data_IF_687948604207
#
_entry.id   IF_687948604207
#
_cell.length_a   1.000
_cell.length_b   1.000
_cell.length_c   1.000
_cell.angle_alpha   90.00
_cell.angle_beta   90.00
_cell.angle_gamma   90.00
#
_symmetry.space_group_name_H-M   'P 1'
#
loop_
_entity.id
_entity.type
_entity.pdbx_description
1 polymer ?
#
# COMPACT_ATOMS: atom_id res chain seq x y z
N UNK A 1 21.45 14.88 18.28
CA UNK A 1 19.56 14.81 19.01
C UNK A 1 19.41 13.55 17.80
N UNK A 2 18.52 12.91 18.87
CA UNK A 2 17.94 11.89 17.77
C UNK A 2 17.26 11.87 16.77
N UNK A 3 16.43 12.91 16.76
CA UNK A 3 15.25 13.00 15.71
C UNK A 3 15.91 13.36 13.96
N UNK A 4 16.61 14.87 13.95
CA UNK A 4 17.59 14.47 13.10
C UNK A 4 18.58 13.70 12.45
N UNK A 5 19.11 13.08 13.79
CA UNK A 5 19.97 11.67 13.15
C UNK A 5 19.03 10.35 12.65
N UNK A 6 18.04 10.04 13.04
CA UNK A 6 16.69 9.21 12.57
C UNK A 6 16.13 9.85 11.22
N UNK A 7 15.76 11.24 11.14
CA UNK A 7 15.58 11.45 9.87
C UNK A 7 16.67 12.28 8.80
N UNK A 8 17.19 11.48 8.18
CA UNK A 8 18.20 12.21 7.69
C UNK A 8 17.80 12.25 5.93
N UNK A 9 18.27 13.03 5.76
CA UNK A 9 18.24 13.96 4.49
C UNK A 9 19.37 14.45 4.17
N UNK A 10 19.45 13.27 3.37
CA UNK A 10 21.55 13.38 2.28
C UNK A 10 20.75 12.72 1.08
N UNK A 11 20.20 13.59 -0.21
CA UNK A 11 20.36 13.09 -1.59
C UNK A 11 21.13 13.13 -1.90
N UNK A 12 21.20 12.49 -3.16
CA UNK A 12 22.54 12.57 -4.10
C UNK A 12 22.14 13.81 -5.53
N UNK A 13 22.82 13.26 -6.95
CA UNK A 13 22.03 13.58 -7.79
C UNK A 13 21.59 13.08 -9.01
N UNK A 14 21.46 11.88 -8.52
CA UNK A 14 20.68 10.58 -8.80
C UNK A 14 19.46 11.27 -9.86
N UNK A 15 19.16 10.86 -10.64
CA UNK A 15 18.04 11.18 -11.51
C UNK A 15 16.56 9.82 -11.42
N UNK A 16 17.12 9.06 -10.31
CA UNK A 16 15.98 7.62 -10.23
C UNK A 16 15.66 7.88 -8.63
N UNK A 17 14.45 8.29 -8.54
CA UNK A 17 14.05 7.70 -7.30
C UNK A 17 13.32 6.43 -6.80
N UNK A 18 13.67 6.12 -5.80
CA UNK A 18 13.25 5.12 -4.90
C UNK A 18 11.73 5.29 -4.26
N UNK A 19 10.66 4.92 -3.94
CA UNK A 19 9.68 5.23 -3.31
C UNK A 19 8.83 4.26 -2.45
N UNK A 20 9.04 4.12 -0.83
CA UNK A 20 8.30 3.02 -0.05
C UNK A 20 6.83 3.66 -0.85
N UNK A 21 6.12 2.24 -0.64
CA UNK A 21 5.13 2.16 -1.24
C UNK A 21 3.82 2.33 -0.15
N UNK A 22 4.31 2.12 1.09
CA UNK A 22 3.61 2.60 2.56
C UNK A 22 3.36 4.10 2.80
N UNK A 23 4.00 5.06 2.10
CA UNK A 23 4.12 6.37 1.63
C UNK A 23 2.70 6.41 2.07
N UNK A 24 1.47 7.62 2.90
CA UNK A 24 0.23 7.73 2.53
C UNK A 24 0.37 8.42 0.89
N UNK A 25 -1.06 7.62 0.61
CA UNK A 25 -1.36 8.10 -0.77
C UNK A 25 -1.92 9.09 -1.34
N UNK A 26 -2.07 10.24 -0.31
CA UNK A 26 -2.01 11.82 -0.50
C UNK A 26 -1.02 12.52 -0.02
N UNK A 27 -0.13 11.79 -0.36
CA UNK A 27 1.26 12.59 -0.36
C UNK A 27 2.23 12.21 -2.03
N UNK A 28 1.71 11.55 -2.47
CA UNK A 28 1.80 11.41 -4.10
C UNK A 28 1.83 12.30 -4.96
N UNK A 29 0.89 13.52 -4.87
CA UNK A 29 1.40 14.74 -5.46
C UNK A 29 2.62 15.25 -4.87
N UNK A 30 3.35 15.15 -3.57
CA UNK A 30 4.40 15.78 -3.23
C UNK A 30 5.84 15.18 -3.63
N UNK A 31 5.69 13.89 -3.89
CA UNK A 31 6.27 12.63 -4.46
C UNK A 31 6.60 13.42 -5.63
N UNK A 32 5.39 13.43 -6.79
CA UNK A 32 5.59 14.00 -8.07
C UNK A 32 6.52 14.99 -8.29
N UNK A 33 6.08 16.27 -7.51
CA UNK A 33 6.50 17.63 -7.43
C UNK A 33 7.71 17.47 -7.21
N UNK A 34 8.20 16.13 -6.50
CA UNK A 34 10.00 15.98 -6.21
C UNK A 34 10.65 15.63 -6.94
N UNK A 35 10.06 14.82 -7.66
CA UNK A 35 10.19 13.91 -8.95
C UNK A 35 10.57 15.16 -10.02
N UNK A 36 9.57 15.96 -10.35
CA UNK A 36 10.04 17.02 -11.62
C UNK A 36 10.46 17.93 -11.28
N UNK A 37 10.93 18.35 -10.20
CA UNK A 37 12.01 19.05 -9.49
C UNK A 37 13.39 18.82 -9.65
N UNK A 38 13.48 17.10 -9.39
CA UNK A 38 14.69 16.65 -9.44
C UNK A 38 15.19 16.07 -10.67
N UNK A 39 14.75 16.68 -11.90
CA UNK A 39 14.51 16.18 -13.31
C UNK A 39 14.19 14.49 -13.03
N UNK A 40 14.00 13.76 -12.67
CA UNK A 40 14.31 12.36 -12.24
C UNK A 40 13.01 11.72 -13.74
N UNK A 41 14.03 10.46 -13.93
CA UNK A 41 14.11 10.09 -15.44
C UNK A 41 12.74 8.58 -15.19
N UNK A 42 13.24 8.00 -13.98
CA UNK A 42 12.24 7.03 -13.39
C UNK A 42 11.81 7.35 -11.82
N UNK A 43 10.69 6.53 -11.65
CA UNK A 43 10.41 6.19 -9.97
C UNK A 43 10.58 4.62 -10.06
N UNK A 44 10.66 3.71 -9.06
CA UNK A 44 10.76 2.82 -8.71
C UNK A 44 9.51 2.73 -7.37
N UNK A 45 9.01 1.92 -7.27
CA UNK A 45 8.02 1.77 -5.90
C UNK A 45 8.26 0.78 -5.88
N UNK A 46 8.47 0.51 -4.40
CA UNK A 46 7.84 -1.15 -3.74
C UNK A 46 7.13 -0.76 -2.42
N UNK A 47 6.48 -2.09 -2.10
CA UNK A 47 6.23 -2.76 -0.76
C UNK A 47 5.04 -3.68 -0.84
N UNK A 48 5.15 -4.18 0.65
CA UNK A 48 4.20 -5.39 0.58
C UNK A 48 3.10 -5.61 0.56
N UNK A 49 2.51 -6.80 1.53
CA UNK A 49 1.13 -6.69 0.79
C UNK A 49 0.24 -6.27 2.26
N UNK A 50 -1.10 -5.31 1.85
CA UNK A 50 -1.46 -4.27 2.61
C UNK A 50 -3.02 -5.38 2.91
N UNK A 51 -3.18 -4.84 3.81
CA UNK A 51 -4.51 -5.81 4.19
C UNK A 51 -5.78 -4.80 3.30
N UNK A 52 -6.63 -6.21 3.02
CA UNK A 52 -7.79 -5.81 1.91
C UNK A 52 -8.28 -4.94 2.22
N UNK A 53 -8.52 -3.37 2.23
CA UNK A 53 -8.84 -2.05 2.73
C UNK A 53 -8.99 -1.13 1.00
N UNK A 54 -10.50 -0.98 0.90
CA UNK A 54 -10.94 0.04 -0.14
C UNK A 54 -12.01 0.19 0.17
N UNK A 55 -11.38 1.69 -1.02
CA UNK A 55 -13.08 2.50 -0.68
C UNK A 55 -13.64 2.19 -2.22
N UNK A 56 -15.17 2.03 -2.12
CA UNK A 56 -15.78 1.20 -3.42
C UNK A 56 -17.06 2.68 -3.46
N UNK A 57 -17.03 3.15 -5.19
CA UNK A 57 -17.94 3.94 -5.42
C UNK A 57 -19.03 3.29 -5.51
N UNK A 58 -20.24 4.06 -5.52
CA UNK A 58 -21.50 3.30 -5.89
C UNK A 58 -21.76 2.74 -7.51
N UNK A 59 -21.91 1.75 -7.31
CA UNK A 59 -22.02 0.56 -8.87
C UNK A 59 -20.93 -0.17 -9.26
N UNK A 60 -19.72 0.39 -8.63
CA UNK A 60 -18.27 -0.43 -8.27
C UNK A 60 -18.37 -1.68 -7.95
N UNK A 61 -17.86 -2.86 -8.48
CA UNK A 61 -17.57 -4.21 -7.92
C UNK A 61 -16.01 -4.48 -7.94
N UNK A 62 -15.78 -5.02 -7.16
CA UNK A 62 -14.45 -6.15 -6.70
C UNK A 62 -14.31 -7.78 -7.25
N UNK A 63 -14.01 -8.01 -8.36
CA UNK A 63 -13.65 -9.35 -8.37
C UNK A 63 -12.68 -9.87 -7.91
N UNK A 64 -12.27 -11.53 -7.25
CA UNK A 64 -11.43 -11.74 -6.67
C UNK A 64 -11.77 -13.33 -6.87
N UNK A 65 -10.27 -13.81 -8.05
CA UNK A 65 -10.07 -14.99 -7.66
C UNK A 65 -9.05 -15.35 -7.03
N UNK A 66 -10.13 -16.41 -5.97
CA UNK A 66 -8.75 -17.10 -4.32
C UNK A 66 -7.54 -18.02 -5.08
N UNK A 67 -7.48 -18.11 -6.31
CA UNK A 67 -6.71 -19.16 -6.98
C UNK A 67 -6.89 -20.63 -6.40
N UNK A 68 -7.16 -20.76 -4.90
CA UNK A 68 -7.84 -22.25 -4.43
C UNK A 68 -9.56 -22.03 -3.65
N UNK A 69 -10.10 -23.03 -3.63
CA UNK A 69 -11.63 -23.01 -3.12
C UNK A 69 -11.84 -22.55 -1.45
N UNK A 70 -12.35 -22.41 -1.00
CA UNK A 70 -12.32 -22.23 0.41
C UNK A 70 -13.97 -23.35 0.64
N UNK A 71 -13.84 -23.88 1.68
CA UNK A 71 -14.76 -23.52 2.90
C UNK A 71 -14.47 -23.26 4.37
N UNK A 72 -15.69 -22.66 4.72
CA UNK A 72 -15.38 -22.07 6.42
C UNK A 72 -15.84 -20.65 6.69
N UNK A 73 -15.20 -20.12 7.49
CA UNK A 73 -15.19 -18.83 7.53
C UNK A 73 -14.84 -17.80 7.01
N UNK A 74 -15.77 -16.87 6.55
CA UNK A 74 -15.69 -15.87 5.67
C UNK A 74 -15.95 -14.43 6.51
N UNK A 75 -15.14 -13.42 6.97
CA UNK A 75 -15.56 -11.98 7.53
C UNK A 75 -15.11 -10.68 6.51
N UNK A 76 -16.24 -9.83 7.14
CA UNK A 76 -15.81 -8.34 6.18
C UNK A 76 -15.76 -7.01 7.20
N UNK A 77 -15.27 -6.21 7.22
CA UNK A 77 -15.37 -5.30 8.30
C UNK A 77 -15.22 -4.23 7.01
N UNK A 78 -16.81 -3.84 7.47
CA UNK A 78 -17.19 -2.40 6.32
C UNK A 78 -17.90 -1.79 7.02
N UNK A 79 -17.70 -0.64 6.32
CA UNK A 79 -18.36 0.82 7.16
C UNK A 79 -19.23 2.03 5.87
N UNK A 80 -20.01 2.34 5.99
CA UNK A 80 -20.88 3.12 4.73
C UNK A 80 -21.46 4.37 5.07
N UNK A 81 -21.66 5.27 4.34
CA UNK A 81 -22.88 6.45 4.06
C UNK A 81 -24.37 5.83 3.51
N UNK A 82 -25.10 5.09 4.34
CA UNK A 82 -26.62 5.24 3.70
C UNK A 82 -26.37 3.89 3.09
N UNK A 83 -25.01 3.11 2.67
CA UNK A 83 -25.01 2.49 1.79
C UNK A 83 -25.10 0.67 1.74
N UNK A 84 -25.06 -0.09 1.39
CA UNK A 84 -24.77 -1.73 1.45
C UNK A 84 -24.12 -2.51 0.71
N UNK A 85 -23.53 -3.74 0.70
CA UNK A 85 -22.80 -4.55 -0.07
C UNK A 85 -23.44 -5.78 -0.05
N UNK A 86 -23.29 -6.33 -1.39
CA UNK A 86 -23.32 -7.58 -1.72
C UNK A 86 -22.29 -8.82 -1.82
N UNK A 87 -21.28 -9.48 -0.65
CA UNK A 87 -20.37 -10.52 -0.92
C UNK A 87 -21.51 -11.73 -1.86
N UNK A 88 -20.97 -12.34 -3.15
CA UNK A 88 -20.59 -13.21 -3.67
C UNK A 88 -20.08 -14.26 -3.68
N UNK A 89 -20.06 -15.07 -3.37
CA UNK A 89 -19.30 -16.16 -3.87
C UNK A 89 -19.62 -17.78 -4.98
N UNK A 90 -19.00 -17.32 -6.38
CA UNK A 90 -19.29 -18.60 -7.37
C UNK A 90 -20.87 -18.26 -7.46
N UNK A 91 -20.83 -16.63 -7.89
CA UNK A 91 -22.04 -16.17 -7.88
C UNK A 91 -23.57 -16.16 -6.96
N UNK A 92 -23.58 -17.09 -5.86
CA UNK A 92 -24.04 -17.05 -5.14
C UNK A 92 -24.03 -16.12 -3.70
N UNK A 93 -25.23 -15.51 -3.39
CA UNK A 93 -25.01 -14.35 -2.64
C UNK A 93 -24.63 -15.33 -1.11
N UNK A 94 -23.35 -14.60 -0.59
CA UNK A 94 -22.95 -14.96 1.24
C UNK A 94 -23.09 -14.14 2.19
N UNK A 95 -23.27 -12.74 1.87
CA UNK A 95 -23.67 -11.77 2.44
C UNK A 95 -24.31 -10.60 1.69
N UNK A 96 -25.05 -10.10 2.49
CA UNK A 96 -25.63 -9.13 2.06
C UNK A 96 -26.15 -7.76 3.14
N UNK A 97 -25.65 -6.42 3.15
CA UNK A 97 -26.52 -6.00 4.54
C UNK A 97 -26.35 -4.30 4.07
N UNK A 98 -27.02 -3.51 4.65
CA UNK A 98 -27.24 -2.44 4.54
C UNK A 98 -26.15 -1.87 5.64
N UNK A 99 -25.06 -0.73 5.30
CA UNK A 99 -24.27 -0.40 6.23
C UNK A 99 -24.29 1.23 6.40
N UNK A 100 -24.03 1.49 7.80
CA UNK A 100 -24.34 3.25 7.90
C UNK A 100 -23.32 3.04 9.78
N UNK A 101 -22.75 4.18 9.46
CA UNK A 101 -22.09 4.67 10.53
C UNK A 101 -20.49 3.86 10.62
N UNK A 102 -19.63 4.02 11.23
CA UNK A 102 -18.47 3.23 11.65
C UNK A 102 -18.18 1.91 11.07
N UNK A 103 -17.46 1.17 11.25
CA UNK A 103 -17.16 -0.06 10.59
C UNK A 103 -17.66 -1.15 11.56
N UNK A 104 -17.80 -2.51 11.19
CA UNK A 104 -18.99 -2.89 11.70
C UNK A 104 -18.20 -4.48 10.47
N UNK A 105 -17.90 -5.86 11.54
CA UNK A 105 -17.44 -7.02 11.07
C UNK A 105 -18.99 -8.05 11.08
N UNK A 106 -19.03 -8.13 9.51
CA UNK A 106 -19.81 -9.28 9.03
C UNK A 106 -19.38 -10.76 9.04
N UNK A 107 -19.58 -11.52 9.62
CA UNK A 107 -19.14 -12.95 9.37
C UNK A 107 -19.98 -13.91 8.82
N UNK A 108 -20.04 -15.12 8.00
CA UNK A 108 -20.77 -16.36 7.82
C UNK A 108 -19.73 -17.48 7.70
N UNK A 109 -20.87 -18.68 7.41
CA UNK A 109 -20.02 -20.25 7.12
C UNK A 109 -20.50 -20.39 6.04
N UNK A 110 -19.34 -20.56 4.69
CA UNK A 110 -19.28 -21.23 3.48
C UNK A 110 -19.34 -22.84 3.96
N UNK A 111 -20.35 -23.61 3.31
CA UNK A 111 -20.48 -24.67 3.82
C UNK A 111 -20.09 -25.25 1.92
N UNK A 112 -20.53 -25.09 1.38
CA UNK A 112 -19.77 -25.49 -0.18
C UNK A 112 -18.67 -24.51 -0.31
N UNK A 113 -17.69 -25.49 -0.83
CA UNK A 113 -16.48 -24.73 -1.48
C UNK A 113 -16.68 -23.83 -2.82
N UNK A 114 -16.14 -22.53 -2.45
CA UNK A 114 -16.36 -20.94 -2.89
C UNK A 114 -14.88 -21.13 -3.65
N UNK A 115 -14.42 -20.19 -4.74
CA UNK A 115 -13.36 -19.78 -5.40
C UNK A 115 -13.31 -18.52 -5.72
N UNK A 116 -14.42 -17.64 -6.16
CA UNK A 116 -14.44 -16.61 -6.79
C UNK A 116 -15.34 -16.07 -5.76
N UNK A 117 -14.81 -14.93 -4.98
CA UNK A 117 -15.88 -13.93 -4.46
C UNK A 117 -15.93 -12.69 -5.35
N UNK A 118 -17.06 -12.15 -5.24
CA UNK A 118 -17.71 -10.53 -5.90
C UNK A 118 -18.06 -10.20 -5.08
N UNK A 119 -17.22 -8.88 -4.70
CA UNK A 119 -18.04 -7.62 -3.36
C UNK A 119 -18.76 -6.41 -4.70
N UNK A 120 -19.68 -6.27 -4.27
CA UNK A 120 -21.00 -4.89 -5.30
C UNK A 120 -21.28 -4.13 -3.80
N UNK A 121 -21.46 -3.03 -4.37
CA UNK A 121 -22.22 -2.05 -3.92
C UNK A 121 -23.82 -2.33 -3.77
N UNK A 122 -24.43 -2.59 -3.09
CA UNK A 122 -25.90 -2.31 -2.66
C UNK A 122 -26.43 -0.77 -3.65
N UNK A 123 -27.14 -0.63 -4.50
CA UNK A 123 -28.25 1.24 -4.86
C UNK A 123 -27.81 1.84 -3.10
N UNK A 124 -28.35 2.82 -3.35
CA UNK A 124 -29.16 3.57 -2.22
C UNK A 124 -28.77 5.24 -2.63
N UNK A 125 -29.04 5.39 -3.37
CA UNK A 125 -29.16 6.92 -3.92
C UNK A 125 -27.83 7.84 -3.36
N UNK A 126 -27.00 7.13 -3.09
CA UNK A 126 -25.39 8.09 -2.46
C UNK A 126 -24.96 8.98 -4.02
N UNK A 127 -24.70 9.82 -3.67
CA UNK A 127 -23.54 10.47 -4.62
C UNK A 127 -22.34 9.93 -5.49
N UNK A 128 -22.47 9.89 -6.67
CA UNK A 128 -22.00 8.83 -7.43
C UNK A 128 -20.66 9.99 -7.31
N UNK A 129 -20.13 11.34 -6.50
CA UNK A 129 -18.45 11.56 -6.35
C UNK A 129 -17.84 11.57 -4.95
N UNK A 130 -18.38 10.38 -4.23
CA UNK A 130 -18.18 10.28 -3.02
C UNK A 130 -18.50 8.34 -2.72
N UNK A 131 -16.90 7.93 -2.24
CA UNK A 131 -17.16 6.44 -2.09
C UNK A 131 -18.52 6.26 -0.96
N UNK A 132 -19.23 4.91 -1.12
CA UNK A 132 -20.66 4.28 -0.18
C UNK A 132 -19.70 3.58 0.73
N UNK A 133 -19.08 2.55 0.07
CA UNK A 133 -18.45 2.28 1.49
C UNK A 133 -17.00 1.84 1.13
N UNK A 134 -16.42 2.09 2.98
CA UNK A 134 -14.78 1.51 3.28
C UNK A 134 -15.17 0.12 3.38
N UNK A 135 -14.43 -0.84 2.92
CA UNK A 135 -13.91 -1.58 3.20
C UNK A 135 -12.71 -1.96 4.10
N UNK A 136 -12.12 -1.95 5.81
CA UNK A 136 -11.65 -2.24 6.39
C UNK A 136 -10.57 -3.23 5.94
N UNK A 137 -11.21 -4.42 6.22
CA UNK A 137 -10.46 -5.85 5.84
C UNK A 137 -11.21 -6.81 5.04
N UNK A 138 -11.22 -8.16 4.98
CA UNK A 138 -11.96 -9.13 4.38
C UNK A 138 -10.84 -10.27 4.51
N UNK A 139 -11.13 -11.54 5.13
CA UNK A 139 -10.73 -12.50 5.76
C UNK A 139 -11.72 -13.62 5.27
N UNK A 140 -10.95 -14.94 4.66
CA UNK A 140 -11.25 -16.02 4.58
C UNK A 140 -10.37 -17.36 6.06
N UNK A 141 -11.14 -17.59 6.47
CA UNK A 141 -10.52 -18.64 7.60
C UNK A 141 -9.39 -17.77 8.27
N UNK A 142 -9.58 -16.59 8.59
CA UNK A 142 -8.70 -15.74 9.26
C UNK A 142 -7.70 -15.31 8.44
N UNK A 143 -7.35 -15.57 7.25
CA UNK A 143 -6.27 -15.14 6.47
C UNK A 143 -7.02 -14.06 5.83
N UNK A 144 -6.09 -12.60 5.44
CA UNK A 144 -6.49 -11.91 4.06
C UNK A 144 -6.52 -11.89 3.03
N UNK A 145 -7.44 -11.92 2.48
CA UNK A 145 -7.71 -12.15 0.97
C UNK A 145 -6.55 -11.47 0.24
N UNK A 146 -6.01 -10.75 0.36
CA UNK A 146 -4.82 -10.31 -0.24
C UNK A 146 -3.79 -11.42 -0.47
N UNK A 147 -3.64 -12.09 0.86
CA UNK A 147 -2.56 -12.95 0.83
C UNK A 147 -3.01 -14.27 -0.05
N UNK A 148 -4.42 -15.04 0.17
CA UNK A 148 -4.61 -15.63 -0.89
C UNK A 148 -5.24 -15.48 -2.29
N UNK A 149 -5.42 -14.51 -2.60
CA UNK A 149 -5.80 -14.64 -4.06
C UNK A 149 -5.06 -14.64 -5.02
N UNK A 150 -5.17 -14.95 -6.39
CA UNK A 150 -4.39 -14.98 -7.48
C UNK A 150 -4.62 -13.67 -8.32
N UNK A 151 -5.69 -13.03 -8.04
CA UNK A 151 -6.29 -12.25 -8.63
C UNK A 151 -7.33 -10.81 -8.08
N UNK A 152 -6.90 -10.21 -8.24
CA UNK A 152 -8.12 -8.56 -8.27
C UNK A 152 -8.42 -7.89 -8.88
N UNK A 153 -9.40 -7.77 -9.13
CA UNK A 153 -10.25 -6.70 -10.82
C UNK A 153 -10.87 -5.56 -9.69
N UNK A 154 -10.84 -4.43 -9.99
CA UNK A 154 -12.07 -3.54 -10.16
C UNK A 154 -12.66 -2.92 -10.77
N UNK A 155 -13.73 -3.54 -10.98
CA UNK A 155 -15.10 -2.93 -12.24
C UNK A 155 -15.31 -1.48 -11.79
N UNK A 156 -15.33 -0.46 -12.54
CA UNK A 156 -16.03 1.08 -12.44
C UNK A 156 -17.38 0.90 -12.75
N UNK A 157 -18.25 1.71 -12.41
CA UNK A 157 -19.90 1.49 -12.65
C UNK A 157 -20.14 1.79 -14.29
N UNK A 158 -18.91 2.38 -14.99
CA UNK A 158 -19.01 2.98 -16.61
C UNK A 158 -18.54 1.85 -17.34
N UNK A 159 -17.90 0.65 -16.52
CA UNK A 159 -17.62 -0.66 -16.92
C UNK A 159 -16.02 -0.48 -17.09
N UNK A 160 -15.51 -0.05 -16.71
CA UNK A 160 -13.69 0.22 -16.60
C UNK A 160 -13.28 -1.08 -15.93
N UNK A 161 -12.18 -1.65 -16.22
CA UNK A 161 -11.79 -2.22 -15.36
C UNK A 161 -10.23 -2.14 -15.12
N UNK A 162 -10.29 -2.01 -13.62
CA UNK A 162 -8.52 -1.57 -13.50
C UNK A 162 -8.08 -2.96 -12.95
N UNK A 163 -6.76 -2.98 -12.35
CA UNK A 163 -6.05 -4.15 -11.46
C UNK A 163 -6.20 -3.02 -10.47
N UNK A 164 -6.43 -4.75 -9.49
CA UNK A 164 -6.61 -4.03 -7.87
C UNK A 164 -5.16 -3.90 -7.04
N UNK A 165 -5.09 -3.41 -5.66
CA UNK A 165 -3.61 -3.09 -5.34
C UNK A 165 -3.44 -4.16 -4.25
N UNK A 166 -3.03 -5.28 -3.85
CA UNK A 166 -2.43 -6.17 -2.80
C UNK A 166 -1.34 -5.46 -2.15
N UNK A 167 -0.83 -4.83 -2.81
CA UNK A 167 0.38 -4.61 -1.85
C UNK A 167 0.46 -2.66 -2.18
N UNK A 168 1.12 -2.30 -1.06
CA UNK A 168 1.87 -0.86 -0.63
C UNK A 168 2.25 -0.35 -2.38
N UNK A 169 3.04 -1.20 -3.04
CA UNK A 169 3.59 -0.80 -4.10
C UNK A 169 2.64 -0.31 -5.44
N UNK A 170 1.39 -1.39 -5.41
CA UNK A 170 0.36 -1.03 -6.43
C UNK A 170 0.05 -0.20 -6.06
N UNK A 171 -0.79 0.12 -5.00
CA UNK A 171 -1.48 1.24 -4.62
C UNK A 171 -1.30 2.44 -4.33
N UNK A 172 0.49 2.55 -4.06
CA UNK A 172 1.11 3.59 -4.33
C UNK A 172 1.62 4.34 -5.75
N UNK A 173 1.88 3.39 -6.71
CA UNK A 173 1.80 3.42 -8.12
C UNK A 173 0.45 3.84 -8.70
N UNK A 174 -0.49 3.36 -8.17
CA UNK A 174 -2.12 3.92 -8.53
C UNK A 174 -1.64 5.12 -8.13
N UNK A 175 -1.46 5.83 -6.98
CA UNK A 175 -1.64 7.09 -6.62
C UNK A 175 -0.71 8.00 -7.21
N UNK A 176 0.35 7.75 -7.65
CA UNK A 176 1.62 8.51 -8.50
C UNK A 176 0.83 8.79 -9.84
N UNK A 177 0.32 7.78 -10.40
CA UNK A 177 -0.23 8.01 -11.95
C UNK A 177 -1.52 9.27 -11.58
N UNK A 178 -2.20 9.14 -10.96
CA UNK A 178 -3.34 9.74 -10.34
C UNK A 178 -2.80 11.26 -10.18
N UNK A 179 -1.14 11.18 -9.33
CA UNK A 179 -1.19 12.47 -9.37
C UNK A 179 -0.19 13.06 -10.72
N UNK A 180 -0.07 12.45 -11.74
CA UNK A 180 -0.02 12.59 -12.84
C UNK A 180 1.86 12.18 -13.26
N UNK A 181 2.02 11.24 -12.35
CA UNK A 181 3.22 10.75 -12.79
C UNK A 181 3.08 10.01 -14.56
N UNK A 182 4.05 9.79 -15.27
CA UNK A 182 4.11 8.53 -16.23
C UNK A 182 3.81 7.17 -16.29
N UNK A 183 3.19 6.70 -16.37
CA UNK A 183 2.80 5.13 -16.24
C UNK A 183 3.89 4.49 -16.54
N UNK A 184 4.70 4.92 -18.16
CA UNK A 184 5.78 4.01 -18.45
C UNK A 184 6.92 4.19 -17.97
N UNK A 185 7.41 5.71 -17.46
CA UNK A 185 8.31 5.91 -16.37
C UNK A 185 8.45 5.30 -15.06
N UNK A 186 7.02 4.26 -14.40
CA UNK A 186 7.39 3.99 -13.45
C UNK A 186 7.40 2.45 -13.42
N UNK A 187 8.12 1.59 -12.41
CA UNK A 187 8.75 0.45 -12.22
C UNK A 187 8.13 0.03 -11.04
N UNK A 188 7.08 -0.70 -11.00
CA UNK A 188 6.36 -1.52 -9.77
C UNK A 188 7.11 -2.34 -9.44
N UNK A 189 7.27 -2.37 -8.14
CA UNK A 189 8.19 -3.81 -7.59
C UNK A 189 7.18 -4.00 -6.01
N UNK A 190 5.87 -5.12 -6.19
CA UNK A 190 5.50 -5.99 -5.27
C UNK A 190 6.60 -6.53 -4.57
N UNK A 191 5.71 -6.88 -3.40
CA UNK A 191 6.38 -8.00 -2.18
C UNK A 191 5.25 -8.77 -1.37
N UNK A 192 5.11 -10.16 -2.11
CA UNK A 192 3.85 -10.75 -1.47
C UNK A 192 4.66 -11.78 -0.49
N UNK A 193 5.74 -11.79 -0.64
CA UNK A 193 6.58 -13.15 0.26
C UNK A 193 7.93 -12.08 0.98
N UNK A 194 7.48 -11.93 2.53
CA UNK A 194 8.29 -10.66 3.21
C UNK A 194 9.04 -11.70 4.02
N UNK A 195 8.99 -12.71 3.78
CA UNK A 195 9.62 -13.75 4.91
C UNK A 195 11.07 -12.57 5.34
N UNK A 196 11.33 -13.17 6.60
CA UNK A 196 12.20 -12.44 7.22
C UNK A 196 12.30 -10.62 7.60
N UNK A 197 11.17 -10.05 7.00
CA UNK A 197 11.06 -9.10 7.05
C UNK A 197 10.64 -7.86 6.81
N UNK A 198 9.26 -7.21 6.05
CA UNK A 198 8.87 -6.30 5.19
C UNK A 198 10.09 -5.60 4.60
N UNK A 199 10.50 -4.68 5.65
CA UNK A 199 11.84 -3.52 5.00
C UNK A 199 12.90 -4.39 4.16
N UNK A 200 13.19 -5.46 5.08
CA UNK A 200 14.66 -6.18 4.05
C UNK A 200 13.89 -6.40 2.85
N UNK A 201 13.22 -7.13 2.84
CA UNK A 201 12.46 -7.78 1.63
C UNK A 201 12.36 -6.97 0.32
N UNK A 202 11.75 -5.40 0.94
CA UNK A 202 11.23 -3.97 -0.14
C UNK A 202 12.75 -3.95 -0.76
N UNK A 203 13.78 -3.93 0.15
CA UNK A 203 15.04 -3.21 -0.43
C UNK A 203 16.16 -4.04 -0.80
N UNK A 204 16.10 -5.34 -0.75
CA UNK A 204 15.89 -6.16 -2.25
C UNK A 204 15.16 -6.41 -3.53
N UNK A 205 14.24 -6.12 -3.24
CA UNK A 205 13.43 -6.20 -4.48
C UNK A 205 13.49 -4.69 -5.34
N UNK A 206 14.21 -3.86 -4.48
CA UNK A 206 14.58 -2.84 -5.53
C UNK A 206 15.96 -2.94 -6.07
N UNK A 207 16.76 -3.44 -4.99
CA UNK A 207 18.23 -3.47 -5.28
C UNK A 207 18.54 -4.76 -6.48
N UNK A 208 17.57 -5.70 -6.73
CA UNK A 208 17.57 -6.35 -8.16
C UNK A 208 16.90 -5.69 -8.55
N UNK A 209 16.17 -5.00 -9.16
CA UNK A 209 15.72 -4.31 -10.17
C UNK A 209 16.43 -3.20 -10.19
N UNK A 210 17.36 -2.67 -10.04
CA UNK A 210 18.62 -2.29 -9.77
C UNK A 210 19.76 -2.37 -10.98
N UNK A 211 20.14 -3.75 -9.88
CA UNK A 211 20.77 -4.56 -11.02
C UNK A 211 20.50 -4.84 -12.07
N UNK A 212 19.56 -5.09 -12.06
CA UNK A 212 18.62 -5.42 -14.18
C UNK A 212 18.60 -4.27 -14.62
N UNK A 213 18.19 -3.30 -14.09
CA UNK A 213 18.10 -1.85 -15.09
C UNK A 213 19.16 -1.00 -14.89
N UNK A 214 20.69 -1.98 -14.53
CA UNK A 214 21.64 -0.94 -14.76
C UNK A 214 21.78 0.54 -14.30
N UNK A 215 21.35 0.48 -12.72
CA UNK A 215 21.29 1.89 -11.63
C UNK A 215 21.82 1.76 -11.05
N UNK A 216 23.15 2.80 -10.79
CA UNK A 216 24.35 3.50 -10.10
C UNK A 216 23.35 4.23 -9.08
N UNK A 217 22.87 5.12 -9.10
CA UNK A 217 22.74 5.83 -8.56
C UNK A 217 21.09 6.37 -8.53
N UNK A 218 20.62 6.26 -6.77
CA UNK A 218 19.28 6.31 -6.22
C UNK A 218 19.04 7.12 -5.47
N UNK A 219 17.64 8.20 -5.25
CA UNK A 219 17.31 8.47 -3.96
C UNK A 219 16.02 7.45 -3.26
N UNK A 220 16.30 7.24 -2.41
CA UNK A 220 15.05 6.44 -1.66
C UNK A 220 14.76 8.16 -0.90
N UNK A 221 12.65 7.99 -1.35
CA UNK A 221 11.87 8.81 -1.02
C UNK A 221 11.35 7.97 0.17
N UNK A 222 11.16 8.59 1.58
CA UNK A 222 10.31 7.99 2.80
C UNK A 222 10.05 9.17 3.46
N UNK A 223 9.77 8.60 4.96
CA UNK A 223 9.49 9.67 5.94
C UNK A 223 10.07 9.48 6.94
N UNK A 224 10.36 10.87 7.65
CA UNK A 224 11.23 11.37 8.62
C UNK A 224 12.04 10.14 9.42
N UNK A 225 11.70 9.94 10.54
CA UNK A 225 12.59 8.94 11.69
C UNK A 225 12.95 7.35 10.63
N UNK A 226 12.27 7.28 9.82
CA UNK A 226 12.01 6.34 9.00
C UNK A 226 12.90 5.99 8.18
N UNK A 227 13.65 7.04 7.53
CA UNK A 227 15.05 7.77 6.75
C UNK A 227 16.62 6.94 6.99
N UNK A 228 16.44 6.49 8.32
CA UNK A 228 18.14 6.16 8.32
C UNK A 228 17.76 4.96 8.63
N UNK A 229 16.90 3.81 8.69
CA UNK A 229 17.32 2.69 8.85
C UNK A 229 16.53 1.97 7.02
N UNK A 230 15.41 2.57 6.11
CA UNK A 230 15.25 2.33 5.03
C UNK A 230 16.55 2.16 4.25
N UNK A 231 17.17 3.67 4.22
CA UNK A 231 18.34 3.83 3.41
C UNK A 231 19.50 3.21 3.69
N UNK A 232 19.83 2.63 4.99
CA UNK A 232 20.50 1.41 5.12
C UNK A 232 20.56 -0.03 4.83
N UNK A 233 19.24 -0.12 4.67
CA UNK A 233 19.01 -1.66 4.39
C UNK A 233 18.80 -1.62 2.75
N UNK A 234 18.44 -0.06 2.03
CA UNK A 234 18.78 -0.64 0.85
C UNK A 234 20.07 -0.48 -0.06
N UNK A 235 20.60 0.62 1.22
CA UNK A 235 22.38 0.88 0.73
C UNK A 235 23.11 -0.55 0.32
N UNK A 236 22.87 -1.41 1.89
CA UNK A 236 23.33 -2.84 2.42
C UNK A 236 22.97 -3.63 1.04
N UNK A 237 21.12 -3.96 0.74
CA UNK A 237 21.32 -4.64 -0.68
C UNK A 237 21.05 -4.44 -1.84
N UNK A 238 21.75 -3.02 -2.02
CA UNK A 238 22.21 -3.00 -3.38
C UNK A 238 23.87 -2.75 -3.42
N UNK A 239 24.71 -3.51 -2.39
CA UNK A 239 26.07 -3.24 -2.47
C UNK A 239 26.67 -1.74 -2.91
N UNK A 240 28.00 -1.21 -3.01
CA UNK A 240 28.25 -0.75 -3.42
C UNK A 240 28.51 -0.55 -4.60
N UNK A 241 28.04 -0.57 -5.84
CA UNK A 241 27.82 -0.58 -7.18
C UNK A 241 27.02 0.80 -7.29
N UNK A 242 25.91 0.96 -6.10
CA UNK A 242 25.18 1.77 -6.20
C UNK A 242 24.84 2.97 -4.95
N UNK A 243 24.98 3.81 -5.79
CA UNK A 243 24.78 5.24 -4.58
C UNK A 243 23.41 5.47 -4.38
N UNK A 244 23.32 5.35 -2.87
CA UNK A 244 21.76 5.69 -2.43
C UNK A 244 21.79 6.53 -1.39
N UNK A 245 20.56 8.04 -1.90
CA UNK A 245 20.53 8.99 -1.02
C UNK A 245 19.31 8.72 -0.60
N UNK A 246 18.99 9.61 0.32
CA UNK A 246 17.66 9.47 1.32
C UNK A 246 17.26 10.51 1.30
N UNK A 247 15.69 11.04 0.16
CA UNK A 247 14.95 12.15 0.81
C UNK A 247 13.93 11.79 1.91
N UNK A 248 14.33 12.53 2.75
CA UNK A 248 12.90 12.36 4.20
C UNK A 248 12.26 13.42 4.11
N UNK A 249 10.92 13.03 3.55
CA UNK A 249 9.91 14.02 4.02
C UNK A 249 9.21 14.23 5.45
N UNK A 250 8.73 15.39 5.48
CA UNK A 250 8.33 15.79 6.79
C UNK A 250 6.64 14.85 7.16
N UNK A 251 7.38 13.93 8.71
CA UNK A 251 6.43 13.52 9.21
C UNK A 251 5.55 13.65 9.73
N UNK A 252 4.14 14.22 10.14
CA UNK A 252 3.19 15.15 10.91
C UNK A 252 2.92 14.09 12.22
N UNK A 253 3.20 13.06 12.18
CA UNK A 253 3.02 12.33 13.71
C UNK A 253 4.12 11.91 14.28
N UNK A 254 5.24 12.60 13.79
CA UNK A 254 7.04 12.57 13.92
C UNK A 254 7.43 13.87 13.83
N UNK A 255 6.71 14.69 14.34
CA UNK A 255 7.79 16.49 13.79
C UNK A 255 9.05 16.77 14.16
N UNK A 256 9.44 17.47 13.57
CA UNK A 256 10.98 18.13 13.86
C UNK A 256 10.86 19.15 15.31
N UNK A 257 11.28 18.76 16.08
CA UNK A 257 11.39 19.69 17.46
C UNK A 257 10.35 19.63 18.15
N UNK A 258 9.41 18.58 17.52
CA UNK A 258 8.33 18.70 18.72
C UNK A 258 7.64 16.95 18.82
N UNK A 259 8.26 16.30 18.51
CA UNK A 259 7.49 14.73 18.53
C UNK A 259 7.66 14.52 20.03
N UNK A 260 8.39 15.06 20.78
CA UNK A 260 8.53 14.18 22.15
C UNK A 260 7.42 14.54 23.02
N UNK A 261 6.51 15.75 22.22
CA UNK A 261 4.99 15.90 23.10
C UNK A 261 4.25 14.93 22.93
N UNK A 262 4.00 14.15 21.56
CA UNK A 262 3.14 13.15 21.24
C UNK A 262 3.29 12.03 21.79
N UNK A 263 2.68 10.90 21.56
CA UNK A 263 3.15 9.87 22.21
C UNK A 263 3.27 8.29 21.29
N UNK A 264 2.57 9.07 19.54
CA UNK A 264 3.02 8.40 18.41
C UNK A 264 4.35 8.85 17.86
N UNK A 265 5.16 10.24 18.55
CA UNK A 265 6.36 10.37 18.35
C UNK A 265 7.89 9.84 18.83
N UNK A 266 7.29 9.48 20.35
CA UNK A 266 7.97 8.56 21.30
C UNK A 266 8.23 6.91 20.41
N UNK A 267 6.23 6.51 20.10
CA UNK A 267 6.70 5.23 19.20
C UNK A 267 7.70 5.15 18.21
N UNK A 268 7.11 5.79 16.98
CA UNK A 268 8.12 5.91 15.95
C UNK A 268 10.02 6.01 16.14
N UNK A 269 10.44 6.96 17.29
CA UNK A 269 11.41 6.87 17.15
C UNK A 269 12.14 5.77 18.15
N UNK A 270 11.59 4.83 19.24
CA UNK A 270 11.92 4.25 19.92
C UNK A 270 12.16 2.75 18.76
N UNK A 271 10.63 2.80 17.98
CA UNK A 271 11.06 1.90 17.25
C UNK A 271 12.16 1.58 16.06
N UNK A 272 12.46 2.85 15.44
CA UNK A 272 13.56 3.30 14.72
C UNK A 272 15.11 2.39 15.66
N UNK A 273 15.10 2.75 16.90
CA UNK A 273 16.01 2.99 17.56
C UNK A 273 16.26 1.10 17.44
N UNK A 274 15.36 0.65 18.04
CA UNK A 274 15.32 -0.96 18.42
C UNK A 274 15.96 -1.49 17.14
N UNK A 275 14.85 -1.17 15.86
CA UNK A 275 15.62 -1.75 14.99
C UNK A 275 16.51 -1.71 14.10
N UNK A 276 17.54 -0.49 14.55
CA UNK A 276 18.24 -0.80 14.13
C UNK A 276 19.71 -0.96 15.15
N UNK A 277 19.40 -1.35 15.90
CA UNK A 277 20.50 -2.49 16.82
C UNK A 277 20.45 -3.77 16.45
N UNK A 278 19.13 -4.36 16.08
CA UNK A 278 19.16 -5.49 14.94
C UNK A 278 19.54 -5.81 13.68
N UNK A 279 19.95 -4.37 12.98
CA UNK A 279 19.96 -4.84 11.86
C UNK A 279 21.28 -4.71 11.51
#
# INVERSE_FOLDING_TARGET
RVHPWLAVNAPTDARVLAVEGWLPTDRMPEVVTLARERGAERIYVTGTERVFAYYIWPGERLEMDLGQPFTGTLSLDASGVGGGFRLLGDGRTLLEHTVTGPPQVFTTTVEDPVRDLELQTLPNGASPDAPQLFIKDLHVNGTDVHRRMRSLRRIRANGDTLTGTPTHAEAAAEALIAAGWPADLLVVRPVTDAEGGRSAANAQALAQAFRRDGIHAVDLVTLGVHARRSGRLLQRASGEEVQVGVISLADPECPAGTWWLQGSGWAKVAKELVALCRD
#
